data_IF_730683334782
#
_entry.id   IF_730683334782
#
_cell.length_a   1.000
_cell.length_b   1.000
_cell.length_c   1.000
_cell.angle_alpha   90.00
_cell.angle_beta   90.00
_cell.angle_gamma   90.00
#
_symmetry.space_group_name_H-M   'P 1'
#
loop_
_entity.id
_entity.type
_entity.pdbx_description
1 polymer ?
#
# COMPACT_ATOMS: atom_id res chain seq x y z
N UNK A 1 -13.07 -9.95 -18.35
CA UNK A 1 -13.20 -8.67 -18.62
C UNK A 1 -13.29 -8.00 -17.50
N UNK A 2 -12.29 -7.38 -17.11
CA UNK A 2 -12.39 -6.89 -15.51
C UNK A 2 -12.49 -5.44 -15.49
N UNK A 3 -13.55 -4.99 -15.07
CA UNK A 3 -14.02 -3.92 -15.07
C UNK A 3 -13.04 -2.54 -14.16
N UNK A 4 -12.12 -2.03 -14.76
CA UNK A 4 -11.11 -1.44 -14.10
C UNK A 4 -11.52 0.09 -14.21
N UNK A 5 -12.38 -0.11 -12.59
CA UNK A 5 -13.48 1.40 -12.50
C UNK A 5 -12.87 2.50 -12.69
N UNK A 6 -11.93 3.12 -13.72
CA UNK A 6 -11.84 4.36 -14.22
C UNK A 6 -12.32 5.88 -13.35
N UNK A 7 -12.02 5.72 -12.20
CA UNK A 7 -12.28 6.85 -11.85
C UNK A 7 -11.22 8.57 -12.14
N UNK A 8 -12.01 9.47 -12.01
CA UNK A 8 -11.28 9.92 -13.05
C UNK A 8 -10.09 10.96 -12.22
N UNK A 9 -9.07 11.26 -12.97
CA UNK A 9 -7.90 11.66 -12.81
C UNK A 9 -7.56 13.19 -11.68
N UNK A 10 -9.11 13.45 -11.38
CA UNK A 10 -9.52 14.21 -10.35
C UNK A 10 -9.82 13.57 -9.06
N UNK A 11 -10.07 12.46 -8.71
CA UNK A 11 -10.58 11.22 -8.13
C UNK A 11 -8.94 10.89 -7.03
N UNK A 12 -8.74 11.31 -5.65
CA UNK A 12 -7.65 11.58 -5.13
C UNK A 12 -7.65 9.83 -5.10
N UNK A 13 -8.57 8.47 -5.16
CA UNK A 13 -8.85 7.07 -5.42
C UNK A 13 -7.86 6.92 -6.34
N UNK A 14 -8.25 7.02 -7.36
CA UNK A 14 -7.03 6.99 -8.88
C UNK A 14 -5.65 7.06 -8.41
N UNK A 15 -5.45 7.94 -7.78
CA UNK A 15 -3.47 7.94 -7.29
C UNK A 15 -3.69 6.92 -6.37
N UNK A 16 -4.13 6.91 -5.22
CA UNK A 16 -3.80 5.95 -4.25
C UNK A 16 -3.86 4.58 -4.54
N UNK A 17 -4.45 3.87 -5.55
CA UNK A 17 -4.51 2.66 -5.99
C UNK A 17 -2.97 2.21 -7.17
N UNK A 18 -2.44 3.06 -7.49
CA UNK A 18 -0.74 2.96 -7.86
C UNK A 18 -0.12 2.99 -6.72
N UNK A 19 -0.22 3.67 -5.73
CA UNK A 19 0.77 3.79 -4.74
C UNK A 19 0.80 2.72 -4.02
N UNK A 20 -0.87 2.67 -3.41
CA UNK A 20 -0.84 0.80 -2.48
C UNK A 20 0.12 -0.11 -3.08
N UNK A 21 -0.17 -0.60 -4.77
CA UNK A 21 0.58 -1.21 -5.11
C UNK A 21 2.26 -1.61 -5.07
N UNK A 22 2.67 -0.34 -5.73
CA UNK A 22 4.07 0.16 -5.10
C UNK A 22 4.06 -0.31 -4.10
N UNK A 23 3.71 -0.01 -2.65
CA UNK A 23 4.25 -0.20 -1.85
C UNK A 23 4.11 -1.96 -0.89
N UNK A 24 3.04 -2.15 -1.49
CA UNK A 24 2.78 -3.81 -1.56
C UNK A 24 4.19 -4.78 -2.09
N UNK A 25 4.24 -4.10 -3.62
CA UNK A 25 5.40 -4.40 -3.87
C UNK A 25 6.71 -4.71 -3.10
N UNK A 26 7.09 -3.36 -2.65
CA UNK A 26 8.25 -2.72 -2.33
C UNK A 26 8.48 -3.84 -0.88
N UNK A 27 7.38 -3.69 -0.18
CA UNK A 27 7.56 -5.21 1.07
C UNK A 27 7.48 -6.19 0.78
N UNK A 28 6.94 -6.46 -0.43
CA UNK A 28 7.31 -8.04 -0.82
C UNK A 28 8.55 -8.58 -0.99
N UNK A 29 8.77 -7.71 -1.81
CA UNK A 29 10.81 -7.54 -2.30
C UNK A 29 11.34 -7.75 -0.97
N UNK A 30 11.45 -6.73 0.26
CA UNK A 30 12.14 -6.39 0.95
C UNK A 30 11.96 -7.81 2.29
N UNK A 31 10.73 -8.45 2.13
CA UNK A 31 10.28 -10.03 2.91
C UNK A 31 11.67 -10.77 2.26
N UNK A 32 11.17 -10.86 0.99
CA UNK A 32 12.20 -12.20 0.04
C UNK A 32 13.47 -11.44 0.57
N UNK A 33 14.30 -10.19 0.39
CA UNK A 33 15.44 -10.32 0.75
C UNK A 33 16.00 -10.81 2.37
N UNK A 34 15.54 -10.58 3.22
CA UNK A 34 15.51 -11.10 4.59
C UNK A 34 16.65 -12.96 4.08
N UNK A 35 15.34 -13.53 3.44
CA UNK A 35 15.80 -14.50 3.21
C UNK A 35 17.45 -14.96 2.34
N UNK A 36 17.54 -13.67 1.80
CA UNK A 36 19.07 -13.57 0.97
C UNK A 36 20.14 -12.96 1.58
N UNK A 37 19.82 -13.00 3.03
CA UNK A 37 21.11 -12.08 3.57
C UNK A 37 21.21 -12.89 4.59
N UNK A 38 22.53 -12.78 5.46
CA UNK A 38 22.82 -13.18 6.41
C UNK A 38 23.28 -12.50 7.19
N UNK A 39 23.77 -11.35 7.72
CA UNK A 39 23.66 -10.30 8.23
C UNK A 39 22.68 -9.90 9.01
N UNK A 40 22.64 -9.96 10.58
CA UNK A 40 21.11 -9.98 11.59
C UNK A 40 20.88 -8.69 11.37
N UNK A 41 21.65 -7.57 10.91
CA UNK A 41 21.28 -6.22 10.84
C UNK A 41 20.56 -5.68 9.61
N UNK A 42 21.03 -6.29 8.35
CA UNK A 42 19.84 -6.21 7.21
C UNK A 42 19.04 -6.85 7.24
N UNK A 43 18.58 -8.16 7.61
CA UNK A 43 17.01 -8.87 8.30
C UNK A 43 16.43 -8.22 9.00
N UNK A 44 16.95 -7.49 10.12
CA UNK A 44 15.84 -6.59 10.66
C UNK A 44 15.46 -5.45 9.83
N UNK A 45 16.79 -4.85 9.26
CA UNK A 45 16.19 -3.41 8.51
C UNK A 45 14.94 -3.81 7.27
N UNK A 46 15.02 -5.11 6.78
CA UNK A 46 14.23 -5.56 5.59
C UNK A 46 12.71 -6.09 6.33
N UNK A 47 12.90 -6.88 7.31
CA UNK A 47 11.61 -7.06 7.91
C UNK A 47 10.88 -5.24 8.24
N UNK A 48 11.81 -4.51 8.85
CA UNK A 48 10.90 -3.23 9.78
C UNK A 48 10.19 -2.34 8.27
N UNK A 49 10.95 -2.27 7.10
CA UNK A 49 10.67 -1.58 6.29
C UNK A 49 9.82 -2.44 5.68
N UNK A 50 9.21 -3.82 5.41
CA UNK A 50 8.25 -4.33 5.01
C UNK A 50 6.56 -4.18 5.66
N UNK A 51 7.33 -4.02 7.12
CA UNK A 51 6.06 -4.07 8.16
C UNK A 51 5.62 -2.28 7.91
N UNK A 52 6.96 -1.76 7.84
CA UNK A 52 6.31 -0.05 7.56
C UNK A 52 5.35 0.25 6.47
N UNK A 53 5.79 -0.47 5.16
CA UNK A 53 5.29 0.12 3.85
C UNK A 53 3.82 -1.16 4.18
N UNK A 54 3.43 -2.45 4.62
CA UNK A 54 2.04 -2.73 4.76
C UNK A 54 1.40 -1.55 5.54
N UNK A 55 1.98 -0.79 6.20
CA UNK A 55 1.39 -0.38 7.23
C UNK A 55 0.69 0.85 6.72
N UNK A 56 1.79 1.79 5.85
CA UNK A 56 1.24 2.81 4.66
C UNK A 56 0.58 2.62 3.81
N UNK A 57 0.46 0.92 3.11
CA UNK A 57 -0.58 0.54 2.39
C UNK A 57 -2.23 0.33 2.87
N UNK A 58 -2.06 -0.12 4.41
CA UNK A 58 -3.40 0.13 5.11
C UNK A 58 -4.07 1.20 5.19
N UNK A 59 -3.03 2.46 5.49
CA UNK A 59 -3.87 3.89 5.26
C UNK A 59 -4.45 4.13 4.03
N UNK A 60 -3.74 3.98 3.26
CA UNK A 60 -4.20 3.85 1.96
C UNK A 60 -5.83 3.50 1.68
N UNK A 61 -5.47 2.06 1.72
CA UNK A 61 -6.77 1.00 1.60
C UNK A 61 -7.91 1.49 2.50
N UNK A 62 -8.01 2.11 3.58
CA UNK A 62 -8.85 3.15 4.87
C UNK A 62 -9.20 3.90 4.20
N UNK A 63 -8.13 4.81 3.46
CA UNK A 63 -8.67 6.01 2.79
C UNK A 63 -9.73 6.00 1.96
N UNK A 64 -9.26 4.97 0.85
CA UNK A 64 -10.13 4.68 -0.46
C UNK A 64 -11.79 4.10 0.60
N UNK A 65 -11.59 2.97 1.04
CA UNK A 65 -13.02 2.73 1.89
C UNK A 65 -14.15 3.48 2.84
N UNK A 66 -13.01 4.73 3.51
CA UNK A 66 -13.35 5.91 3.78
C UNK A 66 -14.28 7.36 2.79
N UNK A 67 -13.53 6.69 1.83
CA UNK A 67 -13.68 7.74 0.73
C UNK A 67 -15.42 7.40 -0.14
N UNK A 68 -15.48 6.09 0.34
CA UNK A 68 -17.07 5.97 -0.01
C UNK A 68 -17.61 7.14 -0.10
N UNK A 69 -19.04 7.27 -0.68
CA UNK A 69 -19.91 8.47 -0.82
C UNK A 69 -21.28 8.74 0.55
N UNK A 70 -21.22 7.33 1.64
CA UNK A 70 -21.53 7.06 2.77
C UNK A 70 -21.15 8.09 3.59
N UNK A 71 -19.74 8.33 3.72
CA UNK A 71 -18.74 9.00 4.69
C UNK A 71 -18.29 10.83 4.30
N UNK A 72 -18.90 11.05 2.94
CA UNK A 72 -18.90 12.32 2.75
C UNK A 72 -20.03 12.83 2.96
N UNK A 73 -21.01 12.01 3.37
CA UNK A 73 -22.18 13.10 3.86
C UNK A 73 -22.34 13.55 5.70
N UNK A 74 -20.94 12.89 6.19
CA UNK A 74 -20.93 13.40 7.53
C UNK A 74 -19.41 14.01 7.45
N UNK A 75 -20.12 15.48 7.00
CA UNK A 75 -19.43 16.94 7.21
C UNK A 75 -20.49 18.05 6.97
#
# INVERSE_FOLDING_TARGET
MTDRMQFSENDPRHHTAKLKDLLAQAAEHAREDVTKVTDPKAQALFETTAEVLLGLRKAYEDFEQGSEPAWRKAS
#
